data_IF_546983955163
#
_entry.id   IF_546983955163
#
_cell.length_a   1.000
_cell.length_b   1.000
_cell.length_c   1.000
_cell.angle_alpha   90.00
_cell.angle_beta   90.00
_cell.angle_gamma   90.00
#
_symmetry.space_group_name_H-M   'P 1'
#
loop_
_entity.id
_entity.type
_entity.pdbx_description
1 polymer ?
#
# COMPACT_ATOMS: atom_id res chain seq x y z
N UNK A 1 5.33 -14.57 -16.65
CA UNK A 1 4.41 -14.54 -15.33
C UNK A 1 3.32 -13.69 -14.87
N UNK A 2 4.21 -12.63 -14.75
CA UNK A 2 3.02 -11.27 -14.51
C UNK A 2 1.83 -11.10 -15.63
N UNK A 3 1.80 -11.12 -16.58
CA UNK A 3 1.03 -10.86 -17.72
C UNK A 3 -0.50 -11.71 -17.00
N UNK A 4 -0.93 -13.08 -17.22
CA UNK A 4 -1.35 -13.84 -16.74
C UNK A 4 -1.87 -13.80 -15.42
N UNK A 5 -1.44 -12.85 -14.15
CA UNK A 5 -1.80 -12.37 -13.00
C UNK A 5 -2.87 -11.68 -13.56
N UNK A 6 -2.97 -10.48 -13.74
CA UNK A 6 -3.94 -9.78 -14.07
C UNK A 6 -4.27 -10.05 -14.59
N UNK A 7 -4.84 -10.73 -15.61
CA UNK A 7 -6.10 -11.35 -16.24
C UNK A 7 -6.53 -12.88 -15.14
N UNK A 8 -5.73 -13.79 -14.38
CA UNK A 8 -6.67 -14.03 -13.79
C UNK A 8 -7.16 -13.24 -12.24
N UNK A 9 -6.75 -11.95 -11.64
CA UNK A 9 -7.21 -11.26 -10.87
C UNK A 9 -8.50 -10.87 -11.38
N UNK A 10 -8.49 -10.17 -13.09
CA UNK A 10 -9.90 -10.00 -13.43
C UNK A 10 -11.04 -11.04 -13.64
N UNK A 11 -10.50 -12.15 -13.77
CA UNK A 11 -11.41 -13.38 -13.92
C UNK A 11 -11.96 -13.61 -12.38
N UNK A 12 -11.10 -14.44 -11.03
CA UNK A 12 -11.00 -14.09 -10.15
C UNK A 12 -12.31 -13.30 -9.65
N UNK A 13 -12.18 -11.65 -10.05
CA UNK A 13 -12.85 -10.58 -9.82
C UNK A 13 -14.16 -10.80 -10.21
N UNK A 14 -14.23 -11.24 -12.08
CA UNK A 14 -15.81 -11.66 -12.60
C UNK A 14 -16.36 -12.78 -11.94
N UNK A 15 -15.57 -13.51 -11.16
CA UNK A 15 -16.45 -14.46 -11.01
C UNK A 15 -17.12 -14.49 -9.80
N UNK A 16 -16.22 -13.53 -9.11
CA UNK A 16 -16.83 -13.20 -7.44
C UNK A 16 -18.40 -12.23 -7.80
N UNK A 17 -18.29 -11.32 -8.72
CA UNK A 17 -19.37 -10.86 -8.60
C UNK A 17 -20.62 -12.09 -9.32
N UNK A 18 -20.18 -12.68 -10.16
CA UNK A 18 -21.41 -13.83 -10.35
C UNK A 18 -22.02 -14.82 -9.42
N UNK A 19 -21.01 -14.84 -8.96
CA UNK A 19 -20.85 -15.87 -7.89
C UNK A 19 -21.83 -15.13 -6.31
N UNK A 20 -20.99 -14.30 -6.04
CA UNK A 20 -21.82 -13.26 -5.36
C UNK A 20 -22.91 -13.08 -5.59
N UNK A 21 -23.51 -12.62 -6.55
CA UNK A 21 -25.07 -12.08 -7.50
C UNK A 21 -25.76 -13.02 -7.27
N UNK A 22 -25.54 -14.38 -7.79
CA UNK A 22 -25.94 -15.71 -7.52
C UNK A 22 -26.71 -16.14 -6.42
N UNK A 23 -25.55 -16.42 -5.09
CA UNK A 23 -25.88 -15.95 -3.85
C UNK A 23 -26.91 -15.21 -3.38
N UNK A 24 -26.79 -14.21 -3.98
CA UNK A 24 -27.95 -12.89 -3.58
C UNK A 24 -29.17 -13.27 -4.24
N UNK A 25 -28.97 -13.74 -4.81
CA UNK A 25 -30.49 -14.27 -5.48
C UNK A 25 -31.68 -15.31 -5.15
N UNK A 26 -30.48 -15.76 -4.39
CA UNK A 26 -31.58 -17.43 -3.29
C UNK A 26 -31.53 -16.54 -2.33
N UNK A 27 -32.79 -16.76 -1.55
CA UNK A 27 -33.00 -16.06 -0.55
C UNK A 27 -32.29 -16.42 0.60
N UNK A 28 -32.43 -15.70 1.76
CA UNK A 28 -31.17 -16.32 2.81
C UNK A 28 -31.60 -17.81 3.68
N UNK A 29 -30.90 -18.19 3.05
CA UNK A 29 -31.05 -19.51 4.08
C UNK A 29 -29.73 -19.20 5.02
N UNK A 30 -30.16 -20.20 6.28
CA UNK A 30 -29.79 -19.95 7.45
C UNK A 30 -28.17 -20.23 7.30
N UNK A 31 -27.70 -21.03 6.69
CA UNK A 31 -26.10 -21.01 6.01
C UNK A 31 -25.43 -19.73 5.35
N UNK A 32 -25.88 -18.93 5.46
CA UNK A 32 -25.24 -17.71 4.48
C UNK A 32 -23.81 -17.03 5.70
N UNK A 33 -24.09 -16.71 6.74
CA UNK A 33 -23.24 -16.49 7.52
C UNK A 33 -22.02 -16.97 7.86
N UNK A 34 -22.27 -18.51 7.76
CA UNK A 34 -21.36 -19.92 7.31
C UNK A 34 -20.33 -19.46 6.21
N UNK A 35 -21.64 -19.10 5.16
CA UNK A 35 -20.45 -18.95 3.70
C UNK A 35 -19.86 -17.44 3.38
N UNK A 36 -20.32 -16.48 4.12
CA UNK A 36 -19.36 -15.53 3.81
C UNK A 36 -18.24 -15.55 4.92
N UNK A 37 -18.35 -15.70 6.03
CA UNK A 37 -17.40 -15.95 6.87
C UNK A 37 -16.07 -16.88 6.24
N UNK A 38 -16.60 -18.17 5.80
CA UNK A 38 -15.93 -18.90 4.74
C UNK A 38 -14.87 -18.02 3.95
N UNK A 39 -15.50 -16.88 3.11
CA UNK A 39 -15.15 -16.01 1.82
C UNK A 39 -13.87 -14.90 2.70
N UNK A 40 -14.20 -14.71 4.09
CA UNK A 40 -13.88 -13.58 4.88
C UNK A 40 -12.40 -14.28 5.31
N UNK A 41 -12.46 -15.58 5.80
CA UNK A 41 -11.02 -16.37 6.31
C UNK A 41 -10.00 -16.51 4.79
N UNK A 42 -10.74 -16.54 3.70
CA UNK A 42 -9.51 -16.14 2.78
C UNK A 42 -9.20 -15.55 2.44
N UNK A 43 -9.69 -14.18 2.46
CA UNK A 43 -8.85 -12.81 2.28
C UNK A 43 -8.38 -12.58 3.73
N UNK A 44 -8.43 -12.94 4.62
CA UNK A 44 -8.11 -12.77 6.32
C UNK A 44 -6.66 -13.29 5.83
N UNK A 45 -6.45 -14.72 5.46
CA UNK A 45 -5.18 -15.29 5.07
C UNK A 45 -4.21 -14.48 4.03
N UNK A 46 -5.31 -14.03 3.39
CA UNK A 46 -4.23 -13.30 2.08
C UNK A 46 -3.53 -12.01 2.88
N UNK A 47 -4.44 -11.19 3.39
CA UNK A 47 -3.84 -9.79 4.14
C UNK A 47 -2.78 -10.29 5.14
N UNK A 48 -2.97 -11.94 5.95
CA UNK A 48 -1.52 -12.26 6.63
C UNK A 48 -0.73 -12.49 6.25
N UNK A 49 -0.56 -13.09 4.61
CA UNK A 49 0.51 -13.38 4.22
C UNK A 49 1.15 -11.95 3.20
N UNK A 50 0.27 -10.94 3.47
CA UNK A 50 0.80 -9.66 2.67
C UNK A 50 1.75 -9.27 3.60
N UNK A 51 1.08 -8.90 5.31
CA UNK A 51 1.77 -9.07 6.49
C UNK A 51 3.15 -9.47 7.10
N UNK A 52 3.31 -10.82 6.70
CA UNK A 52 4.19 -11.18 6.43
C UNK A 52 5.11 -11.00 6.00
N UNK A 53 4.80 -10.63 5.04
CA UNK A 53 6.47 -10.24 3.62
C UNK A 53 6.87 -8.76 4.01
N UNK A 54 6.19 -7.86 4.64
CA UNK A 54 6.39 -6.82 4.34
C UNK A 54 7.58 -6.14 5.68
N UNK A 55 7.53 -6.80 6.89
CA UNK A 55 8.49 -6.24 7.60
C UNK A 55 10.46 -6.58 6.74
N UNK A 56 10.48 -8.51 6.41
CA UNK A 56 11.50 -7.98 6.43
C UNK A 56 12.04 -8.10 5.01
N UNK A 57 10.97 -7.69 3.96
CA UNK A 57 11.10 -6.80 2.43
C UNK A 57 11.72 -5.59 2.97
N UNK A 58 11.43 -4.57 3.95
CA UNK A 58 11.09 -3.02 3.85
C UNK A 58 12.47 -3.66 4.42
N UNK A 59 13.08 -3.84 5.69
CA UNK A 59 14.01 -3.83 6.28
C UNK A 59 15.64 -4.18 5.32
N UNK A 60 15.34 -5.27 4.58
CA UNK A 60 16.23 -5.53 3.68
C UNK A 60 16.43 -4.98 2.76
N UNK A 61 15.72 -4.10 1.85
CA UNK A 61 15.61 -3.36 0.67
C UNK A 61 16.14 -1.68 1.02
N UNK A 62 15.73 -1.44 2.60
CA UNK A 62 15.96 -0.04 2.41
C UNK A 62 17.50 -0.13 3.08
N UNK A 63 18.13 -1.37 3.79
CA UNK A 63 19.46 -1.50 4.23
C UNK A 63 20.35 -1.84 3.13
N UNK A 64 20.21 -2.31 1.93
CA UNK A 64 20.78 -2.56 0.91
C UNK A 64 21.08 -1.63 0.40
N UNK A 65 19.71 -0.39 0.20
CA UNK A 65 19.40 0.85 -0.83
C UNK A 65 20.65 2.13 0.24
N UNK A 66 20.64 1.80 1.07
CA UNK A 66 21.54 2.92 2.46
C UNK A 66 22.81 2.65 2.11
N UNK A 67 23.08 1.38 2.12
CA UNK A 67 24.48 0.86 2.04
C UNK A 67 25.50 1.25 0.89
N UNK A 68 24.74 1.21 -0.16
CA UNK A 68 25.25 1.72 -1.64
C UNK A 68 25.65 2.95 -1.97
N UNK A 69 25.09 3.93 -1.01
CA UNK A 69 25.22 5.42 -1.23
C UNK A 69 26.25 6.05 -0.69
N UNK A 70 27.16 4.76 -0.12
CA UNK A 70 28.47 5.04 0.23
C UNK A 70 28.89 6.60 0.92
N UNK A 71 28.21 7.27 1.54
CA UNK A 71 28.29 8.97 1.84
C UNK A 71 27.62 9.19 2.83
N UNK A 72 28.25 9.08 3.98
CA UNK A 72 26.80 9.97 5.57
C UNK A 72 27.02 10.99 4.96
N UNK A 73 27.50 11.55 4.25
CA UNK A 73 27.27 13.45 4.12
C UNK A 73 26.42 13.61 2.94
N UNK A 74 26.11 12.73 1.84
CA UNK A 74 25.47 12.50 0.67
C UNK A 74 24.06 12.47 1.06
N UNK A 75 23.87 11.28 2.03
CA UNK A 75 23.15 10.82 2.48
C UNK A 75 21.94 11.64 3.27
N UNK A 76 22.70 12.46 4.44
CA UNK A 76 21.73 13.71 5.17
C UNK A 76 21.28 14.53 3.84
N UNK A 77 21.73 14.81 3.09
CA UNK A 77 21.30 16.00 1.95
C UNK A 77 20.18 15.86 1.56
N UNK A 78 20.16 14.76 0.67
CA UNK A 78 19.48 13.91 0.03
C UNK A 78 18.20 13.56 0.71
N UNK A 79 18.71 12.59 1.88
CA UNK A 79 17.02 12.89 2.54
C UNK A 79 16.48 13.58 3.12
N UNK A 80 17.17 14.89 3.70
CA UNK A 80 15.97 15.83 3.82
C UNK A 80 15.58 16.96 2.92
N UNK A 81 16.13 16.83 1.53
CA UNK A 81 15.74 17.51 0.29
C UNK A 81 14.53 16.36 -0.27
N UNK A 82 14.58 15.13 -0.05
CA UNK A 82 13.36 13.94 -0.36
C UNK A 82 12.32 13.89 0.73
N UNK A 83 12.71 14.65 1.90
CA UNK A 83 11.66 14.24 3.25
C UNK A 83 10.98 15.73 2.94
N UNK A 84 11.50 16.86 2.90
CA UNK A 84 10.74 18.36 2.61
C UNK A 84 9.75 18.11 1.14
N UNK A 85 10.09 17.44 0.33
CA UNK A 85 9.74 16.89 -0.86
C UNK A 85 8.57 16.53 -1.12
N UNK A 86 8.57 15.07 -0.03
CA UNK A 86 7.40 13.99 0.58
C UNK A 86 6.47 14.82 1.28
N UNK A 87 7.29 15.50 2.45
CA UNK A 87 6.47 16.40 3.16
C UNK A 87 5.27 17.10 2.43
N UNK A 88 5.60 18.24 1.57
CA UNK A 88 5.10 18.72 0.40
C UNK A 88 4.01 18.49 -0.01
N UNK A 89 4.56 17.48 -0.83
CA UNK A 89 3.84 16.62 -1.81
C UNK A 89 2.74 15.88 -1.46
N UNK A 90 2.89 15.16 0.38
CA UNK A 90 1.73 14.90 0.80
C UNK A 90 0.67 15.65 1.54
N UNK A 91 1.22 16.65 1.81
CA UNK A 91 0.34 17.99 1.91
C UNK A 91 -0.84 18.30 0.68
N UNK A 92 -0.20 18.30 -0.13
CA UNK A 92 -1.05 18.99 -1.42
C UNK A 92 -1.46 17.60 -1.37
N UNK A 93 -1.07 16.37 -1.69
CA UNK A 93 -2.16 14.99 -2.07
C UNK A 93 -3.52 14.92 -0.99
N UNK A 94 -3.08 15.43 0.29
CA UNK A 94 -4.08 15.64 1.33
C UNK A 94 -5.67 16.53 1.12
N UNK A 95 -4.86 17.75 0.49
CA UNK A 95 -5.64 18.55 0.56
C UNK A 95 -6.68 19.18 -1.05
N UNK A 96 -5.93 18.03 -2.10
CA UNK A 96 -6.78 17.39 -3.18
C UNK A 96 -7.56 16.73 -3.05
N UNK A 97 -7.15 15.51 -2.28
CA UNK A 97 -7.92 14.72 -1.98
C UNK A 97 -9.33 15.01 -1.20
N UNK A 98 -9.12 16.26 -0.02
CA UNK A 98 -10.01 16.75 0.42
C UNK A 98 -11.22 17.69 -0.27
N UNK A 99 -10.63 18.02 -1.35
CA UNK A 99 -11.13 18.45 -2.07
C UNK A 99 -12.12 17.83 -3.03
N UNK A 100 -11.90 16.63 -3.53
CA UNK A 100 -12.71 16.14 -4.25
C UNK A 100 -13.64 15.00 -3.83
N UNK A 101 -12.71 14.73 -2.49
CA UNK A 101 -13.83 14.02 -1.47
C UNK A 101 -14.96 15.01 -1.30
N UNK A 102 -15.02 15.91 -1.26
CA UNK A 102 -16.17 17.20 -0.47
C UNK A 102 -16.73 17.21 -1.99
N UNK A 103 -16.21 17.60 -3.07
CA UNK A 103 -16.62 17.57 -4.25
C UNK A 103 -17.51 16.17 -4.71
N UNK A 104 -17.17 15.27 -4.81
CA UNK A 104 -17.81 14.07 -5.15
C UNK A 104 -18.73 13.29 -3.94
N UNK A 105 -18.68 13.92 -3.26
CA UNK A 105 -19.41 13.18 -1.84
C UNK A 105 -19.86 11.67 -2.01
N UNK A 106 -18.77 10.78 -2.07
CA UNK A 106 -18.48 9.18 -2.50
C UNK A 106 -19.53 8.23 -1.84
N UNK A 107 -20.03 9.15 -0.59
CA UNK A 107 -20.64 8.60 0.64
C UNK A 107 -22.07 8.36 0.74
N UNK A 108 -22.71 9.42 -0.26
CA UNK A 108 -24.32 9.65 -0.27
C UNK A 108 -24.63 8.51 -1.04
N UNK A 109 -25.29 7.94 -0.65
CA UNK A 109 -26.73 6.52 -1.16
C UNK A 109 -25.78 5.36 -0.29
N UNK A 110 -24.85 5.33 0.28
CA UNK A 110 -24.27 4.08 1.41
C UNK A 110 -25.40 4.12 2.07
N UNK A 111 -26.27 3.42 2.27
CA UNK A 111 -27.37 2.96 3.73
C UNK A 111 -26.64 2.22 4.11
N UNK A 112 -25.57 2.60 4.70
CA UNK A 112 -24.68 1.68 5.63
C UNK A 112 -25.67 1.94 7.28
N UNK A 113 -25.67 0.97 7.71
CA UNK A 113 -26.32 1.36 9.05
C UNK A 113 -25.15 1.87 10.03
N UNK A 114 -25.98 2.90 10.08
CA UNK A 114 -25.14 4.21 11.59
C UNK A 114 -24.97 2.84 12.55
N UNK A 115 -23.57 2.70 13.19
CA UNK A 115 -23.51 2.14 14.41
C UNK A 115 -24.10 2.49 15.64
N UNK A 116 -25.42 2.00 16.15
CA UNK A 116 -26.22 2.96 16.97
C UNK A 116 -25.32 3.06 18.42
N UNK A 117 -23.93 2.48 18.53
CA UNK A 117 -23.18 2.84 19.60
C UNK A 117 -22.43 4.11 19.06
N UNK A 118 -22.40 5.24 19.66
CA UNK A 118 -21.95 6.54 19.15
C UNK A 118 -20.31 6.68 19.45
N UNK A 119 -19.72 5.54 19.23
CA UNK A 119 -18.14 5.18 19.06
C UNK A 119 -17.98 6.06 17.61
N UNK A 120 -18.34 7.42 17.56
CA UNK A 120 -17.37 8.34 16.52
C UNK A 120 -16.35 7.75 16.95
N UNK A 121 -15.03 7.50 16.11
CA UNK A 121 -13.84 7.32 16.23
C UNK A 121 -12.85 8.77 16.64
N UNK A 122 -12.90 8.27 18.31
CA UNK A 122 -12.20 9.39 18.54
C UNK A 122 -10.99 10.19 17.44
N UNK A 123 -10.67 11.15 17.09
CA UNK A 123 -9.62 12.03 16.94
C UNK A 123 -8.63 11.73 18.27
N UNK A 124 -7.80 10.86 17.80
CA UNK A 124 -6.74 10.89 19.02
C UNK A 124 -6.15 11.91 18.66
N UNK A 125 -6.11 13.19 19.67
CA UNK A 125 -5.72 14.13 19.75
C UNK A 125 -3.68 13.72 19.33
N UNK A 126 -3.60 14.34 18.12
CA UNK A 126 -2.00 14.32 17.32
C UNK A 126 -0.98 14.47 18.43
N UNK A 127 -0.88 13.80 19.26
CA UNK A 127 0.45 14.34 20.25
C UNK A 127 1.84 13.74 19.95
N UNK A 128 2.51 14.84 19.55
CA UNK A 128 4.01 15.05 19.23
C UNK A 128 4.62 14.05 19.75
N UNK A 129 4.40 14.32 21.06
CA UNK A 129 5.22 13.82 21.81
C UNK A 129 5.56 11.87 21.78
N UNK A 130 3.93 11.46 21.34
CA UNK A 130 3.52 9.94 21.21
C UNK A 130 4.17 9.71 19.84
N UNK A 131 3.93 10.49 19.27
CA UNK A 131 4.67 10.38 17.79
C UNK A 131 6.18 10.61 17.75
N UNK A 132 6.80 11.06 18.17
CA UNK A 132 7.93 11.43 18.00
C UNK A 132 8.75 10.02 19.01
N UNK A 133 8.28 9.63 20.07
CA UNK A 133 8.14 8.20 20.87
C UNK A 133 8.51 7.11 19.89
N UNK A 134 7.14 6.87 19.21
CA UNK A 134 7.08 5.91 18.52
C UNK A 134 7.50 5.50 17.23
N UNK A 135 8.40 6.92 16.98
CA UNK A 135 9.51 7.05 15.77
C UNK A 135 10.38 5.79 15.76
N UNK A 136 11.26 6.23 16.90
CA UNK A 136 12.26 5.28 17.38
C UNK A 136 11.86 4.05 18.03
N UNK A 137 12.38 2.61 17.63
CA UNK A 137 12.10 1.48 18.32
C UNK A 137 12.71 1.97 19.31
N UNK A 138 11.69 0.70 20.36
CA UNK A 138 12.19 0.32 21.43
C UNK A 138 13.38 -1.36 21.27
N UNK A 139 12.82 -1.92 20.56
CA UNK A 139 13.29 -3.25 19.70
C UNK A 139 12.87 -3.29 18.17
N UNK A 140 14.00 -3.26 17.43
CA UNK A 140 13.60 -4.13 16.19
C UNK A 140 12.74 -5.74 16.00
N UNK A 141 12.55 -6.71 16.53
CA UNK A 141 12.17 -7.42 16.66
C UNK A 141 10.48 -7.00 17.14
N UNK A 142 10.25 -6.38 18.32
CA UNK A 142 8.59 -6.08 18.72
C UNK A 142 8.31 -5.08 17.00
N UNK A 143 9.20 -4.00 16.62
CA UNK A 143 8.79 -3.38 15.55
C UNK A 143 7.91 -4.16 14.10
N UNK A 144 9.23 -5.20 14.28
CA UNK A 144 9.03 -6.36 13.17
C UNK A 144 7.88 -7.47 13.21
N UNK A 145 7.68 -7.42 14.52
CA UNK A 145 6.02 -8.20 15.32
C UNK A 145 4.76 -7.56 14.65
N UNK A 146 4.93 -6.20 15.63
CA UNK A 146 4.07 -5.50 15.51
C UNK A 146 3.52 -4.96 14.07
N UNK A 147 4.22 -5.38 12.92
CA UNK A 147 3.99 -4.53 11.61
C UNK A 147 4.06 -3.19 11.58
N UNK A 148 5.22 -2.32 12.87
CA UNK A 148 5.50 -0.99 12.22
C UNK A 148 6.37 -0.32 11.79
N UNK A 149 5.74 -0.44 10.40
CA UNK A 149 6.39 0.17 9.02
C UNK A 149 7.57 1.62 9.19
N UNK A 150 7.29 2.98 10.41
CA UNK A 150 8.19 3.40 10.29
C UNK A 150 9.05 3.42 10.97
N UNK A 151 8.69 2.11 12.07
CA UNK A 151 9.82 2.12 13.05
C UNK A 151 11.05 1.03 12.45
N UNK A 152 10.51 0.23 11.55
CA UNK A 152 11.59 -0.61 10.45
C UNK A 152 12.19 0.52 9.64
N UNK A 153 11.47 1.59 9.25
CA UNK A 153 12.44 2.42 8.43
C UNK A 153 13.34 2.82 8.69
N UNK A 154 12.98 3.54 9.96
CA UNK A 154 14.18 4.31 10.93
C UNK A 154 15.01 3.32 11.51
N UNK A 155 15.14 2.34 11.78
CA UNK A 155 15.79 1.58 12.35
C UNK A 155 16.78 0.94 11.15
N UNK A 156 16.46 0.72 9.66
CA UNK A 156 17.23 0.31 8.41
C UNK A 156 17.86 1.55 8.14
N UNK A 157 17.35 3.00 7.99
CA UNK A 157 18.67 4.16 8.25
C UNK A 157 19.70 4.23 8.87
N UNK A 158 19.22 4.16 10.23
CA UNK A 158 20.53 3.84 10.79
C UNK A 158 21.42 2.53 10.55
N UNK A 159 20.75 1.56 10.76
CA UNK A 159 21.64 0.31 10.08
C UNK A 159 22.61 0.52 8.97
N UNK A 160 21.58 0.94 7.84
CA UNK A 160 22.67 0.93 6.80
C UNK A 160 23.52 1.74 6.90
N UNK A 161 23.29 3.21 7.37
CA UNK A 161 24.24 4.33 7.75
C UNK A 161 25.76 3.82 8.44
N UNK A 162 25.28 3.04 9.02
CA UNK A 162 26.03 2.04 9.99
C UNK A 162 27.23 1.10 9.19
N UNK A 163 26.61 0.36 8.77
CA UNK A 163 27.09 -0.42 7.59
C UNK A 163 28.00 0.30 6.04
N UNK A 164 27.68 1.36 5.97
CA UNK A 164 28.45 1.78 4.88
C UNK A 164 29.67 2.73 5.82
N UNK A 165 29.16 2.89 7.29
CA UNK A 165 30.41 3.70 7.69
C UNK A 165 31.68 2.61 8.12
N UNK A 166 31.55 1.43 7.96
CA UNK A 166 32.25 0.30 8.04
C UNK A 166 32.81 -0.41 7.14
N UNK A 167 32.29 -0.08 5.74
CA UNK A 167 33.18 -0.23 4.62
C UNK A 167 33.07 -2.01 4.05
N UNK A 168 34.17 -2.12 3.30
CA UNK A 168 34.40 -3.58 3.33
C UNK A 168 34.16 -4.67 4.41
N UNK A 169 34.29 -3.84 5.84
CA UNK A 169 33.58 -4.59 6.98
C UNK A 169 31.76 -5.65 6.75
N UNK A 170 31.43 -4.47 6.59
CA UNK A 170 29.86 -4.47 6.44
C UNK A 170 29.78 -5.35 5.47
N UNK A 171 30.35 -5.59 4.24
CA UNK A 171 30.01 -5.89 2.95
C UNK A 171 29.33 -7.29 3.56
N UNK A 172 29.70 -8.28 4.30
CA UNK A 172 29.26 -9.54 4.18
C UNK A 172 27.60 -9.19 4.52
N UNK A 173 27.25 -8.38 5.31
CA UNK A 173 25.85 -8.41 6.00
C UNK A 173 24.91 -7.19 4.80
N UNK A 174 25.71 -6.27 4.10
CA UNK A 174 24.86 -6.03 2.67
C UNK A 174 24.79 -6.89 2.04
N UNK A 175 25.60 -7.83 1.63
CA UNK A 175 25.38 -9.11 0.59
C UNK A 175 24.18 -10.26 1.07
N UNK A 176 24.13 -10.33 2.46
CA UNK A 176 22.91 -11.26 3.07
C UNK A 176 21.63 -10.38 2.87
N UNK A 177 21.50 -9.61 3.39
CA UNK A 177 20.27 -8.48 3.06
C UNK A 177 19.83 -8.35 1.95
N UNK A 178 20.79 -8.20 0.55
CA UNK A 178 20.31 -8.27 -0.75
C UNK A 178 19.66 -9.23 -1.22
N UNK A 179 20.17 -10.88 -0.59
CA UNK A 179 19.87 -12.00 -0.86
C UNK A 179 18.74 -12.33 -0.14
N UNK A 180 18.15 -11.74 1.36
CA UNK A 180 16.99 -11.70 1.76
C UNK A 180 15.94 -10.77 1.02
N UNK A 181 16.59 -9.69 0.13
CA UNK A 181 15.37 -8.84 -0.25
C UNK A 181 14.98 -9.53 -1.65
N UNK A 182 16.39 -10.30 -2.19
CA UNK A 182 15.66 -10.95 -3.85
C UNK A 182 14.78 -12.40 -3.32
N UNK A 183 14.67 -13.37 -2.56
CA UNK A 183 14.15 -14.23 -1.56
C UNK A 183 12.52 -13.75 -1.17
N UNK A 184 12.46 -12.35 -0.93
CA UNK A 184 11.27 -11.68 -0.13
C UNK A 184 10.44 -11.48 -1.06
N UNK A 185 11.20 -10.85 -3.08
CA UNK A 185 10.62 -10.71 -3.47
C UNK A 185 10.14 -12.05 -4.38
N UNK A 186 11.05 -12.61 -4.39
CA UNK A 186 10.17 -14.31 -5.04
C UNK A 186 8.91 -14.45 -4.03
N UNK A 187 9.25 -14.52 -2.98
CA UNK A 187 8.15 -14.57 -1.68
C UNK A 187 6.48 -14.33 -1.99
N UNK A 188 6.93 -12.73 -2.51
CA UNK A 188 6.14 -12.08 -2.58
C UNK A 188 5.32 -12.58 -4.03
N UNK A 189 5.79 -13.05 -4.83
CA UNK A 189 5.34 -13.44 -5.88
C UNK A 189 4.58 -14.82 -5.66
N UNK A 190 5.29 -15.61 -4.90
CA UNK A 190 4.50 -16.44 -4.23
C UNK A 190 2.54 -16.35 -4.13
N UNK A 191 2.89 -15.03 -3.17
CA UNK A 191 1.62 -14.83 -1.91
C UNK A 191 0.90 -14.06 -3.28
N UNK A 192 1.32 -13.43 -4.32
CA UNK A 192 0.31 -13.32 -5.34
C UNK A 192 -0.29 -13.79 -6.35
N UNK A 193 0.37 -15.03 -6.58
CA UNK A 193 -0.56 -16.23 -7.17
C UNK A 193 -1.82 -16.28 -6.03
N UNK A 194 -1.89 -15.96 -4.87
CA UNK A 194 -3.16 -16.49 -4.37
C UNK A 194 -4.13 -15.14 -4.26
N UNK A 195 -3.83 -13.65 -4.96
CA UNK A 195 -4.18 -12.85 -5.11
C UNK A 195 -5.87 -13.33 -5.57
N UNK A 196 -5.96 -14.31 -6.83
CA UNK A 196 -6.93 -13.92 -8.06
C UNK A 196 -8.33 -14.57 -6.73
N UNK A 197 -8.07 -15.28 -5.89
CA UNK A 197 -8.50 -16.05 -5.26
C UNK A 197 -8.99 -15.50 -4.02
N UNK A 198 -8.14 -14.50 -3.67
CA UNK A 198 -8.73 -13.97 -2.20
C UNK A 198 -9.93 -12.72 -2.88
N UNK A 199 -9.09 -11.85 -3.96
CA UNK A 199 -10.39 -11.20 -4.69
C UNK A 199 -11.98 -11.40 -5.03
N UNK A 200 -11.79 -12.80 -5.84
CA UNK A 200 -13.06 -13.59 -5.62
C UNK A 200 -13.94 -14.05 -4.28
N UNK A 201 -13.09 -13.98 -3.31
CA UNK A 201 -13.32 -14.08 -2.02
C UNK A 201 -14.01 -12.75 -1.67
N UNK A 202 -13.46 -11.57 -1.64
CA UNK A 202 -13.57 -10.61 -1.37
C UNK A 202 -14.90 -9.92 -1.52
N UNK A 203 -15.04 -10.05 -3.00
CA UNK A 203 -15.95 -9.57 -4.17
C UNK A 203 -17.41 -10.41 -3.80
N UNK A 204 -17.26 -11.78 -4.18
CA UNK A 204 -18.30 -12.90 -3.65
C UNK A 204 -18.71 -12.27 -2.19
N UNK A 205 -18.21 -11.82 -1.52
CA UNK A 205 -18.61 -11.73 -0.47
C UNK A 205 -19.52 -10.89 -0.04
N UNK A 206 -18.74 -9.49 -0.41
CA UNK A 206 -19.54 -7.88 -0.92
C UNK A 206 -20.45 -8.11 -1.19
N UNK A 207 -20.74 -8.70 -2.71
CA UNK A 207 -21.47 -8.84 -3.10
C UNK A 207 -23.20 -9.47 -2.66
N UNK A 208 -22.27 -10.52 -2.16
CA UNK A 208 -23.70 -11.84 -1.55
C UNK A 208 -23.93 -10.75 -0.06
N UNK A 209 -23.18 -9.75 0.30
CA UNK A 209 -23.94 -8.81 1.48
C UNK A 209 -25.11 -7.66 0.60
N UNK A 210 -24.53 -7.22 0.05
CA UNK A 210 -24.84 -5.63 -0.77
C UNK A 210 -25.45 -5.55 -1.40
N UNK A 211 -25.42 -7.10 -2.44
CA UNK A 211 -26.39 -6.61 -3.65
C UNK A 211 -25.28 -6.03 -4.96
N UNK A 212 -25.98 -5.92 -5.73
CA UNK A 212 -25.11 -5.13 -6.96
C UNK A 212 -24.98 -3.80 -7.67
N UNK A 213 -25.76 -2.99 -6.39
CA UNK A 213 -26.04 -1.48 -6.31
C UNK A 213 -24.36 -1.33 -5.37
N UNK A 214 -24.04 -1.91 -4.67
CA UNK A 214 -22.82 -1.73 -4.20
C UNK A 214 -21.67 -1.55 -4.78
N UNK A 215 -21.73 -2.36 -6.06
CA UNK A 215 -20.69 -2.18 -7.00
C UNK A 215 -20.37 -1.00 -8.18
N UNK A 216 -21.55 -0.05 -8.48
CA UNK A 216 -21.75 1.33 -9.34
C UNK A 216 -21.21 2.01 -7.90
N UNK A 217 -21.70 1.99 -6.63
CA UNK A 217 -20.86 2.73 -5.77
C UNK A 217 -19.28 2.81 -5.77
N UNK A 218 -19.32 1.72 -5.45
CA UNK A 218 -17.06 1.87 -5.56
C UNK A 218 -17.16 1.69 -7.05
N UNK A 219 -17.63 1.74 -7.87
CA UNK A 219 -17.46 1.75 -9.23
C UNK A 219 -17.16 3.53 -9.14
N UNK A 220 -18.38 4.18 -8.56
CA UNK A 220 -17.98 6.06 -8.53
C UNK A 220 -16.93 5.94 -7.83
N UNK A 221 -16.42 5.25 -6.60
CA UNK A 221 -15.64 5.82 -5.83
C UNK A 221 -13.94 5.47 -6.51
N UNK A 222 -13.75 4.36 -6.84
CA UNK A 222 -12.67 4.73 -7.82
C UNK A 222 -12.67 5.25 -9.20
N UNK A 223 -13.93 5.75 -9.99
CA UNK A 223 -13.39 6.90 -10.59
C UNK A 223 -13.22 7.93 -10.03
N UNK A 224 -13.58 8.18 -9.23
CA UNK A 224 -12.96 9.49 -8.43
C UNK A 224 -11.86 9.48 -7.91
N UNK A 225 -11.01 8.17 -7.74
CA UNK A 225 -9.87 7.83 -6.77
C UNK A 225 -9.05 8.02 -8.55
N UNK A 226 -9.41 7.55 -8.86
CA UNK A 226 -8.57 7.68 -10.64
C UNK A 226 -8.49 9.33 -10.78
N UNK A 227 -9.44 10.13 -11.02
CA UNK A 227 -9.90 11.31 -10.90
C UNK A 227 -9.02 11.89 -10.15
N UNK A 228 -8.75 11.92 -9.05
CA UNK A 228 -7.58 12.77 -7.78
C UNK A 228 -6.29 12.20 -8.57
N UNK A 229 -5.95 11.06 -8.57
CA UNK A 229 -4.91 10.21 -8.65
C UNK A 229 -4.22 11.21 -10.32
N UNK A 230 -5.33 11.52 -11.44
CA UNK A 230 -4.24 11.99 -12.34
C UNK A 230 -4.66 13.57 -11.99
N UNK A 231 -4.94 14.22 -11.65
CA UNK A 231 -5.36 15.72 -11.14
C UNK A 231 -3.89 15.54 -10.35
N UNK A 232 -3.49 15.01 -9.01
CA UNK A 232 -2.04 14.83 -8.20
C UNK A 232 -1.12 14.91 -9.62
N UNK A 233 -1.29 13.86 -10.19
CA UNK A 233 -0.01 13.63 -11.14
C UNK A 233 0.20 14.37 -12.15
N UNK A 234 -0.72 15.28 -12.62
CA UNK A 234 -0.73 16.69 -13.02
C UNK A 234 -0.16 17.87 -12.87
N UNK A 235 -0.53 17.91 -11.25
CA UNK A 235 0.13 18.72 -10.15
C UNK A 235 1.36 18.36 -9.73
N UNK A 236 2.23 17.48 -9.66
CA UNK A 236 3.33 17.01 -9.22
C UNK A 236 4.11 17.57 -10.76
N UNK A 237 3.82 16.95 -11.82
CA UNK A 237 4.25 17.47 -13.01
C UNK A 237 4.58 18.97 -13.33
N UNK A 238 3.53 19.33 -13.36
CA UNK A 238 3.27 20.69 -13.21
C UNK A 238 4.41 21.27 -12.09
N UNK A 239 4.19 21.20 -11.17
CA UNK A 239 5.58 21.71 -10.03
C UNK A 239 6.76 21.20 -9.86
N UNK A 240 7.17 19.36 -10.90
CA UNK A 240 8.46 19.37 -11.54
C UNK A 240 8.94 20.19 -12.38
N UNK A 241 8.15 20.51 -13.36
CA UNK A 241 8.35 21.63 -14.28
C UNK A 241 9.05 22.96 -14.28
N UNK A 242 8.55 23.22 -13.17
CA UNK A 242 8.68 24.58 -12.55
C UNK A 242 10.21 24.80 -11.87
N UNK A 243 10.59 23.51 -11.45
CA UNK A 243 12.00 23.62 -10.77
C UNK A 243 13.03 22.86 -12.08
N UNK A 244 12.71 21.91 -12.39
CA UNK A 244 13.54 21.04 -13.47
C UNK A 244 13.50 21.49 -14.42
N UNK A 245 12.17 21.85 -15.46
CA UNK A 245 11.96 22.36 -16.74
C UNK A 245 11.33 21.39 -17.46
N UNK A 246 11.67 21.79 -18.50
CA UNK A 246 11.06 20.47 -19.85
C UNK A 246 11.59 19.01 -19.50
N UNK A 247 12.86 18.85 -18.89
CA UNK A 247 13.28 18.11 -18.40
C UNK A 247 12.73 16.99 -17.86
N UNK A 248 11.51 17.28 -17.00
CA UNK A 248 10.51 16.68 -15.85
C UNK A 248 9.73 15.43 -16.87
N UNK A 249 9.39 15.65 -17.79
CA UNK A 249 9.06 14.84 -19.35
C UNK A 249 9.32 13.26 -19.41
N UNK A 250 11.05 13.63 -19.58
CA UNK A 250 11.73 12.88 -19.35
C UNK A 250 11.89 12.05 -18.14
N UNK A 251 12.10 12.48 -17.26
CA UNK A 251 12.02 11.95 -15.86
C UNK A 251 10.77 11.02 -15.74
N UNK A 252 9.60 11.04 -16.37
CA UNK A 252 8.46 10.78 -16.12
C UNK A 252 8.62 9.43 -16.90
N UNK A 253 9.48 9.59 -18.07
CA UNK A 253 9.44 8.53 -19.17
C UNK A 253 10.85 7.22 -18.69
N UNK A 254 11.41 7.78 -17.83
CA UNK A 254 12.14 7.01 -17.10
C UNK A 254 11.82 6.48 -15.78
N UNK A 255 10.76 6.94 -15.10
CA UNK A 255 10.09 6.29 -14.01
C UNK A 255 8.99 5.37 -14.57
N UNK A 256 8.57 5.62 -15.65
CA UNK A 256 7.65 4.90 -15.96
C UNK A 256 7.42 3.30 -15.75
N UNK A 257 8.87 2.66 -16.10
CA UNK A 257 8.77 1.07 -15.60
C UNK A 257 8.70 0.74 -14.33
N UNK A 258 9.29 1.34 -13.44
CA UNK A 258 9.37 1.00 -12.06
C UNK A 258 7.38 0.89 -11.48
N UNK A 259 7.28 2.33 -11.90
CA UNK A 259 5.65 2.89 -11.81
C UNK A 259 4.86 1.94 -12.90
N UNK A 260 4.72 1.47 -13.47
CA UNK A 260 4.22 0.62 -14.23
C UNK A 260 4.25 -0.91 -13.32
N UNK A 261 5.26 -1.32 -12.54
CA UNK A 261 5.47 -2.51 -12.38
C UNK A 261 4.77 -2.39 -10.77
N UNK A 262 5.16 -1.67 -9.83
CA UNK A 262 4.37 -1.12 -8.87
C UNK A 262 3.01 -1.00 -8.92
N UNK A 263 2.10 -0.55 -10.12
CA UNK A 263 1.31 -0.52 -10.32
C UNK A 263 0.47 -1.46 -10.61
N UNK A 264 1.42 -2.94 -11.09
CA UNK A 264 0.77 -4.18 -11.43
C UNK A 264 1.09 -5.51 -10.08
N UNK A 265 2.11 -4.48 -9.61
CA UNK A 265 2.63 -5.67 -8.21
C UNK A 265 1.70 -5.28 -6.81
N UNK A 266 0.73 -4.14 -7.37
CA UNK A 266 0.47 -3.60 -5.82
C UNK A 266 0.86 -3.23 -4.45
N UNK A 267 2.82 -2.80 -5.03
CA UNK A 267 3.66 -3.31 -4.01
C UNK A 267 4.60 -2.66 -4.18
#
# INVERSE_FOLDING_TARGET
MQRFLTLFVLIGMIAGVAVGYVLHQQQPSASWPAIASNFKLVTDIFLRLIKMIIAPLVLSTLVVGIAHMGGTGSLGRVGVRTLLWFVTASVFSLLLGLAIVHALQPGVGLHLPIPADGNAPQASALNLNDFVTHLVPTSIFDAMATNSILQIVIFSVFFGVGLAALGEQGRPVVDLAERVSRVMLKVTGYVMNFAPLAVFAAIAATVTENGLDILVTYGRFIGGFYLALGALWTLLVAAGFVFVGPRILRLVGMVRDPVVLAFSTAS
#
